data_IF_824806669128
#
_entry.id   IF_824806669128
#
_cell.length_a   1.000
_cell.length_b   1.000
_cell.length_c   1.000
_cell.angle_alpha   90.00
_cell.angle_beta   90.00
_cell.angle_gamma   90.00
#
_symmetry.space_group_name_H-M   'P 1'
#
loop_
_entity.id
_entity.type
_entity.pdbx_description
1 polymer ?
#
# COMPACT_ATOMS: atom_id res chain seq x y z
N UNK A 1 -1.05 -9.70 5.98
CA UNK A 1 -0.66 -8.29 6.85
C UNK A 1 0.95 -7.74 6.30
N UNK A 2 1.75 -8.97 5.70
CA UNK A 2 2.77 -8.70 4.84
C UNK A 2 2.88 -8.01 3.67
N UNK A 3 2.02 -8.12 2.82
CA UNK A 3 1.78 -7.32 1.87
C UNK A 3 2.00 -6.33 1.55
N UNK A 4 1.39 -5.33 2.83
CA UNK A 4 1.05 -3.98 2.64
C UNK A 4 2.34 -3.63 3.09
N UNK A 5 3.04 -4.01 4.51
CA UNK A 5 4.26 -3.66 4.03
C UNK A 5 5.72 -3.26 3.67
N UNK A 6 5.10 -5.12 2.50
CA UNK A 6 6.12 -5.14 1.20
C UNK A 6 5.92 -3.32 0.52
N UNK A 7 5.12 -3.43 -0.14
CA UNK A 7 4.30 -2.44 -0.88
C UNK A 7 4.72 -0.93 -0.24
N UNK A 8 4.71 -0.70 0.79
CA UNK A 8 4.97 0.13 1.82
C UNK A 8 6.15 0.52 1.11
N UNK A 9 7.59 -0.24 1.25
CA UNK A 9 9.06 0.02 1.21
C UNK A 9 9.22 0.69 0.37
N UNK A 10 8.19 0.55 -1.26
CA UNK A 10 8.53 1.42 -2.32
C UNK A 10 7.60 2.67 -2.85
N UNK A 11 7.03 2.68 -1.48
CA UNK A 11 6.28 4.13 -1.83
C UNK A 11 7.24 4.95 -1.30
N UNK A 12 6.38 6.20 -1.80
CA UNK A 12 7.05 7.70 -1.17
C UNK A 12 6.64 8.12 -0.18
N UNK A 13 7.06 9.11 0.71
CA UNK A 13 6.63 9.69 1.87
C UNK A 13 5.36 10.07 2.24
N UNK A 14 4.75 11.04 1.25
CA UNK A 14 3.28 11.60 0.96
C UNK A 14 2.39 10.23 1.36
N UNK A 15 2.37 9.37 0.65
CA UNK A 15 1.57 8.22 0.71
C UNK A 15 1.91 7.67 2.14
N UNK A 16 3.01 7.03 1.87
CA UNK A 16 3.17 6.33 3.44
C UNK A 16 2.62 7.35 4.37
N UNK A 17 2.74 8.36 4.80
CA UNK A 17 1.86 9.25 5.50
C UNK A 17 0.44 9.10 5.44
N UNK A 18 0.34 9.36 4.51
CA UNK A 18 -1.99 8.72 4.05
C UNK A 18 -2.13 7.62 4.53
N UNK A 19 -0.93 6.41 4.56
CA UNK A 19 -1.93 5.25 5.11
C UNK A 19 -1.84 5.18 6.47
N UNK A 20 -0.37 5.90 7.24
CA UNK A 20 -0.24 5.93 8.54
C UNK A 20 -1.58 6.18 9.15
N UNK A 21 -1.62 7.77 8.57
CA UNK A 21 -3.01 8.50 9.01
C UNK A 21 -3.98 8.18 10.03
N UNK A 22 -4.33 6.65 8.53
CA UNK A 22 -5.64 6.23 8.37
C UNK A 22 -5.56 4.87 9.55
N UNK A 23 -4.68 5.02 9.81
CA UNK A 23 -4.34 3.47 10.99
C UNK A 23 -4.57 3.85 12.38
N UNK A 24 -4.87 3.15 13.45
CA UNK A 24 -4.94 2.87 14.49
C UNK A 24 -3.46 3.65 15.02
N UNK A 25 -2.88 4.34 15.83
CA UNK A 25 -2.07 4.44 16.39
C UNK A 25 -0.66 3.62 16.48
N UNK A 26 -1.40 2.48 17.01
CA UNK A 26 -0.19 0.91 17.87
C UNK A 26 -0.19 0.44 16.47
N UNK A 27 -0.76 0.11 15.32
CA UNK A 27 -0.90 -0.49 14.38
C UNK A 27 0.02 0.59 13.32
N UNK A 28 -0.12 1.91 12.89
CA UNK A 28 1.38 2.80 12.56
C UNK A 28 2.80 2.27 13.23
N UNK A 29 2.74 2.56 14.59
CA UNK A 29 3.81 2.24 15.22
C UNK A 29 4.36 0.92 15.27
N UNK A 30 3.65 -0.36 15.25
CA UNK A 30 4.27 -1.49 14.57
C UNK A 30 4.98 -1.66 13.22
N UNK A 31 4.07 -0.94 12.18
CA UNK A 31 4.66 -0.83 10.71
C UNK A 31 5.45 -0.20 10.36
N UNK A 32 5.56 0.99 11.41
CA UNK A 32 7.12 1.75 11.02
C UNK A 32 8.28 0.88 11.53
N UNK A 33 8.43 0.32 12.30
CA UNK A 33 9.11 -0.54 13.23
C UNK A 33 9.37 -2.12 12.29
N UNK A 34 8.32 -2.32 11.63
CA UNK A 34 8.35 -4.09 10.60
C UNK A 34 8.92 -2.77 9.56
N UNK A 35 8.70 -2.11 9.03
CA UNK A 35 9.87 -1.39 7.69
C UNK A 35 11.02 -1.10 8.05
N UNK A 36 11.58 -0.66 9.03
CA UNK A 36 13.19 -0.57 9.13
C UNK A 36 13.71 -1.62 9.87
N UNK A 37 12.79 -2.69 10.01
CA UNK A 37 13.74 -3.82 10.43
C UNK A 37 13.38 -4.93 8.73
N UNK A 38 12.88 -4.52 7.95
CA UNK A 38 12.88 -5.09 6.63
C UNK A 38 14.00 -4.81 6.02
N UNK A 39 14.86 -6.27 6.01
CA UNK A 39 16.36 -6.29 5.03
C UNK A 39 15.82 -5.98 3.46
N UNK A 40 16.73 -6.08 2.79
CA UNK A 40 16.80 -5.83 1.47
C UNK A 40 15.81 -6.97 0.81
N UNK A 41 15.17 -6.40 -0.15
CA UNK A 41 13.82 -7.24 -0.89
C UNK A 41 14.30 -6.90 -2.42
N UNK A 42 13.46 -8.07 -2.78
CA UNK A 42 13.94 -7.81 -4.51
C UNK A 42 13.12 -6.19 -4.97
N UNK A 43 13.03 -5.80 -5.89
CA UNK A 43 11.88 -4.82 -6.44
C UNK A 43 10.64 -6.00 -7.52
N UNK A 44 10.81 -6.55 -7.66
CA UNK A 44 9.74 -8.05 -8.08
C UNK A 44 8.76 -7.62 -7.04
N UNK A 45 9.43 -8.17 -6.13
CA UNK A 45 8.28 -8.39 -4.71
C UNK A 45 7.62 -8.02 -4.14
N UNK A 46 8.16 -6.31 -4.44
CA UNK A 46 7.70 -4.86 -3.80
C UNK A 46 6.58 -4.43 -5.08
N UNK A 47 7.09 -4.54 -6.37
CA UNK A 47 5.70 -4.24 -7.35
C UNK A 47 4.92 -5.43 -7.69
N UNK A 48 5.07 -6.84 -7.31
CA UNK A 48 3.92 -7.02 -6.82
C UNK A 48 2.94 -7.11 -5.69
N UNK A 49 3.81 -6.73 -4.78
CA UNK A 49 2.71 -6.71 -3.60
C UNK A 49 2.07 -5.11 -4.03
N UNK A 50 2.80 -4.37 -4.04
CA UNK A 50 1.04 -3.16 -5.08
C UNK A 50 0.39 -3.23 -5.90
N UNK A 51 0.97 -4.63 -6.68
CA UNK A 51 -0.51 -4.63 -8.14
C UNK A 51 -1.39 -5.27 -6.44
N UNK A 52 -1.52 -6.26 -5.91
CA UNK A 52 -2.32 -6.73 -5.17
C UNK A 52 -3.15 -5.75 -4.16
N UNK A 53 -2.42 -4.90 -3.54
CA UNK A 53 -3.05 -3.55 -3.18
C UNK A 53 -3.95 -3.19 -4.21
N UNK A 54 -3.90 -2.55 -5.58
CA UNK A 54 -4.15 -2.05 -6.61
C UNK A 54 -5.26 -3.30 -6.98
N UNK A 55 -5.23 -4.23 -6.72
CA UNK A 55 -6.12 -5.27 -7.27
C UNK A 55 -7.21 -5.39 -6.09
N UNK A 56 -7.14 -5.38 -4.72
CA UNK A 56 -7.76 -5.10 -3.82
C UNK A 56 -9.02 -3.51 -3.68
N UNK A 57 -8.26 -2.41 -4.34
CA UNK A 57 -8.76 -0.69 -4.39
C UNK A 57 -9.82 -1.44 -5.41
N UNK A 58 -9.19 -2.50 -6.62
CA UNK A 58 -10.51 -2.31 -8.40
C UNK A 58 -11.68 -3.24 -7.27
N UNK A 59 -11.38 -4.40 -6.46
CA UNK A 59 -12.41 -4.96 -6.17
C UNK A 59 -13.35 -4.19 -5.60
N UNK A 60 -12.53 -3.25 -3.80
CA UNK A 60 -13.35 -2.51 -3.00
C UNK A 60 -14.28 -1.55 -4.36
N UNK A 61 -13.76 -0.95 -5.71
CA UNK A 61 -14.19 -0.20 -6.67
C UNK A 61 -15.70 -0.75 -6.93
N UNK A 62 -15.60 -1.97 -7.61
CA UNK A 62 -16.38 -2.77 -8.28
C UNK A 62 -17.65 -3.32 -7.37
N UNK A 63 -17.19 -3.35 -5.95
CA UNK A 63 -18.25 -3.53 -5.12
C UNK A 63 -19.11 -2.30 -4.57
N UNK A 64 -18.25 -1.25 -5.33
CA UNK A 64 -18.82 0.05 -5.02
C UNK A 64 -18.81 0.85 -3.53
N UNK A 65 -18.14 0.03 -2.84
CA UNK A 65 -17.69 0.34 -1.82
C UNK A 65 -16.55 2.05 -1.70
N UNK A 66 -15.93 1.97 -2.47
CA UNK A 66 -14.85 3.14 -2.45
C UNK A 66 -15.20 3.88 -4.61
N UNK A 67 -15.12 5.09 -4.17
CA UNK A 67 -14.76 5.26 -5.88
C UNK A 67 -13.41 5.97 -6.14
N UNK A 68 -13.07 5.18 -6.99
CA UNK A 68 -11.65 5.35 -7.23
C UNK A 68 -12.24 6.72 -8.49
N UNK A 69 -11.96 7.75 -8.04
CA UNK A 69 -12.57 9.17 -9.24
C UNK A 69 -12.08 8.97 -10.91
N UNK A 70 -13.38 9.22 -11.48
CA UNK A 70 -12.86 9.72 -12.87
C UNK A 70 -11.64 9.75 -13.89
N UNK A 71 -10.27 9.77 -13.08
CA UNK A 71 -9.63 9.93 -13.64
C UNK A 71 -8.89 8.95 -14.62
N UNK A 72 -9.37 8.37 -15.73
CA UNK A 72 -9.03 6.95 -16.04
C UNK A 72 -7.39 7.71 -17.18
N UNK A 73 -6.28 7.49 -16.40
CA UNK A 73 -5.08 8.03 -16.78
C UNK A 73 -4.48 6.37 -16.29
N UNK A 74 -4.27 5.34 -17.46
CA UNK A 74 -3.41 4.26 -17.81
C UNK A 74 -2.12 3.75 -16.64
N UNK A 75 -2.56 2.50 -16.06
CA UNK A 75 -1.25 1.70 -16.00
C UNK A 75 -1.02 0.97 -17.27
N UNK A 76 -0.68 1.69 -17.79
CA UNK A 76 0.39 1.32 -18.74
C UNK A 76 1.66 0.81 -18.20
#
# INVERSE_FOLDING_TARGET
SDRLLLAMKGADPELKEKFFKNMSKRASEMMRDDLESLGPTKLSDVEGAQKDILQAARKLADEGKINLGGGGEQFV
#
